data_IF_739507249435
#
_entry.id   IF_739507249435
#
_cell.length_a   1.000
_cell.length_b   1.000
_cell.length_c   1.000
_cell.angle_alpha   90.00
_cell.angle_beta   90.00
_cell.angle_gamma   90.00
#
_symmetry.space_group_name_H-M   'P 1'
#
loop_
_entity.id
_entity.type
_entity.pdbx_description
1 polymer ?
#
# COMPACT_ATOMS: atom_id res chain seq x y z
N UNK A 1 35.71 -5.71 25.68
CA UNK A 1 34.77 -6.91 24.60
C UNK A 1 33.81 -7.75 24.74
N UNK A 2 33.12 -7.34 23.75
CA UNK A 2 32.28 -8.42 24.14
C UNK A 2 31.93 -8.72 22.68
N UNK A 3 31.71 -10.15 22.85
CA UNK A 3 31.96 -10.93 21.17
C UNK A 3 30.24 -10.78 20.54
N UNK A 4 30.61 -10.42 19.30
CA UNK A 4 29.05 -10.07 18.41
C UNK A 4 28.17 -11.53 17.80
N UNK A 5 28.51 -12.75 18.34
CA UNK A 5 27.49 -14.07 18.09
C UNK A 5 26.69 -14.05 18.48
N UNK A 6 25.49 -13.56 19.50
CA UNK A 6 24.72 -13.84 19.83
C UNK A 6 23.38 -12.72 20.22
N UNK A 7 23.25 -11.77 18.80
CA UNK A 7 21.91 -11.45 18.62
C UNK A 7 20.80 -12.29 17.74
N UNK A 8 19.53 -12.68 18.15
CA UNK A 8 18.86 -13.14 17.41
C UNK A 8 18.73 -12.68 15.61
N UNK A 9 18.52 -13.45 15.21
CA UNK A 9 18.06 -12.80 13.57
C UNK A 9 16.96 -12.19 13.93
N UNK A 10 16.74 -11.21 12.94
CA UNK A 10 15.25 -10.43 13.14
C UNK A 10 14.35 -11.25 12.54
N UNK A 11 12.84 -11.02 12.57
CA UNK A 11 11.58 -12.03 12.19
C UNK A 11 12.01 -11.33 10.79
N UNK A 12 11.81 -12.48 9.66
CA UNK A 12 11.85 -11.62 8.39
C UNK A 12 9.95 -11.56 8.03
N UNK A 13 10.26 -10.79 7.52
CA UNK A 13 9.26 -9.48 7.23
C UNK A 13 8.25 -10.43 6.35
N UNK A 14 6.71 -10.02 6.99
CA UNK A 14 5.95 -10.54 5.64
C UNK A 14 5.73 -10.91 4.44
N UNK A 15 6.61 -10.19 4.00
CA UNK A 15 6.45 -10.39 2.35
C UNK A 15 7.66 -11.46 2.17
N UNK A 16 8.97 -11.60 3.30
CA UNK A 16 9.98 -12.75 2.77
C UNK A 16 9.65 -13.96 2.78
N UNK A 17 8.69 -14.29 4.21
CA UNK A 17 8.01 -15.20 4.19
C UNK A 17 7.19 -15.52 3.39
N UNK A 18 6.05 -14.48 2.38
CA UNK A 18 5.72 -14.91 1.55
C UNK A 18 6.05 -15.30 -0.05
N UNK A 19 7.33 -14.65 -0.09
CA UNK A 19 8.14 -14.69 -0.99
C UNK A 19 9.47 -16.14 -0.95
N UNK A 20 9.17 -16.72 0.26
CA UNK A 20 9.55 -18.04 0.51
C UNK A 20 9.01 -19.11 0.94
N UNK A 21 7.46 -18.49 0.90
CA UNK A 21 6.37 -19.69 0.80
C UNK A 21 5.88 -19.72 -1.05
N UNK A 22 6.42 -18.79 -1.52
CA UNK A 22 5.79 -19.05 -3.25
C UNK A 22 7.26 -19.93 -3.84
N UNK A 23 8.55 -19.70 -3.31
CA UNK A 23 9.44 -20.56 -3.94
C UNK A 23 9.40 -21.45 -3.45
N UNK A 24 8.80 -22.10 -2.10
CA UNK A 24 8.74 -23.25 -2.11
C UNK A 24 7.34 -23.86 -3.01
N UNK A 25 6.08 -23.15 -2.60
CA UNK A 25 5.09 -24.05 -3.55
C UNK A 25 5.83 -24.27 -5.01
N UNK A 26 6.47 -23.05 -5.65
CA UNK A 26 7.24 -23.41 -7.00
C UNK A 26 7.84 -24.55 -7.18
N UNK A 27 8.86 -24.73 -6.29
CA UNK A 27 9.44 -26.05 -6.03
C UNK A 27 9.00 -27.36 -5.65
N UNK A 28 8.07 -27.36 -4.83
CA UNK A 28 6.92 -28.61 -4.40
C UNK A 28 6.03 -28.55 -5.95
N UNK A 29 5.59 -27.51 -6.93
CA UNK A 29 5.37 -28.06 -8.43
C UNK A 29 6.12 -28.75 -8.90
N UNK A 30 7.47 -28.14 -8.94
CA UNK A 30 8.47 -28.80 -9.94
C UNK A 30 8.19 -29.97 -9.42
N UNK A 31 8.71 -30.36 -8.26
CA UNK A 31 8.55 -31.38 -8.14
C UNK A 31 7.74 -32.86 -8.18
N UNK A 32 6.36 -31.49 -8.09
CA UNK A 32 5.25 -32.93 -8.79
C UNK A 32 4.84 -33.36 -9.78
N UNK A 33 5.50 -32.19 -10.87
CA UNK A 33 5.34 -32.39 -12.19
C UNK A 33 6.78 -33.73 -12.55
N UNK A 34 7.85 -33.60 -12.07
CA UNK A 34 8.71 -34.51 -11.91
C UNK A 34 8.45 -36.35 -11.42
N UNK A 35 7.68 -36.09 -10.39
CA UNK A 35 7.08 -36.98 -9.76
C UNK A 35 6.24 -37.64 -10.56
N UNK A 36 5.25 -37.22 -11.29
CA UNK A 36 3.71 -37.48 -12.36
C UNK A 36 4.99 -38.25 -13.96
N UNK A 37 5.75 -37.86 -14.24
CA UNK A 37 6.57 -38.13 -15.09
C UNK A 37 7.29 -39.53 -14.61
N UNK A 38 7.50 -40.09 -13.71
CA UNK A 38 8.19 -41.57 -13.40
C UNK A 38 6.94 -42.13 -12.85
N UNK A 39 5.39 -42.32 -13.07
CA UNK A 39 4.95 -43.20 -12.57
C UNK A 39 4.87 -44.63 -13.72
N UNK A 40 5.55 -45.27 -13.99
CA UNK A 40 4.88 -46.41 -14.94
C UNK A 40 3.43 -47.14 -14.19
N UNK A 41 3.57 -46.67 -15.46
CA UNK A 41 1.85 -48.02 -15.70
C UNK A 41 1.85 -48.95 -14.88
N UNK A 42 1.14 -48.72 -13.63
CA UNK A 42 0.34 -50.11 -12.89
C UNK A 42 -1.17 -50.00 -13.55
N UNK A 43 -0.69 -51.06 -14.44
CA UNK A 43 -2.90 -51.72 -14.96
C UNK A 43 -3.75 -51.79 -13.88
N UNK A 44 -4.67 -51.39 -14.35
CA UNK A 44 -6.21 -51.73 -13.74
C UNK A 44 -6.18 -53.20 -14.49
N UNK A 45 -6.10 -53.80 -13.74
CA UNK A 45 -7.22 -55.53 -14.31
C UNK A 45 -8.35 -54.79 -14.31
N UNK A 46 -9.33 -55.39 -15.88
CA UNK A 46 -10.67 -54.53 -16.05
C UNK A 46 -11.18 -56.01 -16.89
N UNK A 47 -11.44 -57.02 -15.97
CA UNK A 47 -11.66 -58.38 -16.79
C UNK A 47 -12.65 -58.03 -17.96
N UNK A 48 -12.57 -58.17 -18.68
CA UNK A 48 -13.62 -58.15 -20.52
C UNK A 48 -13.55 -59.36 -20.71
N UNK A 49 -14.43 -60.64 -20.33
CA UNK A 49 -15.11 -61.45 -21.00
C UNK A 49 -15.86 -60.94 -21.98
N UNK A 50 -15.54 -61.38 -23.26
CA UNK A 50 -16.30 -61.43 -24.26
C UNK A 50 -15.60 -61.11 -25.69
N UNK A 51 -15.37 -62.29 -26.57
CA UNK A 51 -14.88 -61.61 -27.71
C UNK A 51 -14.37 -63.28 -28.32
N UNK A 52 -14.55 -64.03 -29.02
CA UNK A 52 -13.48 -65.44 -29.71
C UNK A 52 -12.33 -64.36 -30.93
N UNK A 53 -11.52 -65.05 -30.84
CA UNK A 53 -10.55 -65.13 -31.05
C UNK A 53 -10.63 -64.53 -33.17
N UNK A 54 -10.82 -63.53 -33.30
CA UNK A 54 -10.73 -62.83 -34.33
C UNK A 54 -9.15 -62.61 -34.82
N UNK A 55 -8.77 -63.05 -36.15
CA UNK A 55 -6.93 -63.18 -36.21
C UNK A 55 -7.20 -61.15 -36.68
N UNK A 56 -6.37 -60.64 -35.65
CA UNK A 56 -6.29 -59.34 -36.20
C UNK A 56 -5.57 -59.00 -37.51
N UNK A 57 -6.22 -57.74 -37.99
CA UNK A 57 -6.44 -57.46 -39.40
C UNK A 57 -4.79 -57.27 -39.47
N UNK A 58 -4.39 -57.93 -40.64
CA UNK A 58 -2.69 -57.29 -41.43
C UNK A 58 -2.30 -56.15 -41.27
N UNK A 59 -3.31 -55.15 -41.47
CA UNK A 59 -3.15 -53.49 -42.03
C UNK A 59 -3.25 -52.99 -39.96
N UNK A 60 -3.63 -53.77 -39.35
CA UNK A 60 -3.41 -52.79 -37.78
C UNK A 60 -2.17 -53.40 -37.44
N UNK A 61 -1.86 -54.56 -37.45
CA UNK A 61 -0.30 -54.99 -36.97
C UNK A 61 0.63 -54.30 -37.61
N UNK A 62 0.39 -53.54 -38.73
CA UNK A 62 1.57 -53.19 -39.47
C UNK A 62 1.55 -51.39 -39.42
N UNK A 63 0.74 -50.74 -38.76
CA UNK A 63 0.55 -49.84 -38.29
C UNK A 63 1.15 -49.72 -37.02
N UNK A 64 0.49 -50.67 -36.15
CA UNK A 64 1.43 -50.71 -34.53
C UNK A 64 2.92 -50.94 -34.49
N UNK A 65 3.33 -51.94 -35.60
CA UNK A 65 4.77 -52.00 -35.43
C UNK A 65 5.38 -50.67 -36.26
N UNK A 66 4.26 -50.32 -36.88
CA UNK A 66 5.48 -48.54 -37.73
C UNK A 66 5.31 -47.72 -36.32
N UNK A 67 4.25 -47.49 -35.32
CA UNK A 67 4.09 -46.77 -34.62
C UNK A 67 4.97 -47.33 -33.27
N UNK A 68 4.94 -48.42 -32.32
CA UNK A 68 6.23 -48.93 -32.24
C UNK A 68 7.86 -48.35 -32.23
N UNK A 69 8.11 -48.66 -34.04
CA UNK A 69 9.46 -48.34 -34.24
C UNK A 69 9.98 -46.70 -33.87
N UNK A 70 8.95 -46.10 -34.36
CA UNK A 70 8.87 -44.34 -34.35
C UNK A 70 8.94 -44.24 -32.87
N UNK A 71 8.07 -44.29 -31.95
CA UNK A 71 8.80 -44.32 -30.78
C UNK A 71 9.82 -44.68 -30.21
N UNK A 72 9.77 -45.90 -30.28
CA UNK A 72 11.41 -46.11 -29.85
C UNK A 72 12.15 -45.44 -30.70
N UNK A 73 12.44 -44.83 -31.55
CA UNK A 73 13.76 -43.92 -32.31
C UNK A 73 13.61 -42.03 -32.04
N UNK A 74 12.56 -42.01 -30.95
CA UNK A 74 12.61 -40.93 -30.06
C UNK A 74 13.00 -41.21 -28.83
N UNK A 75 14.63 -39.88 -29.19
CA UNK A 75 14.59 -39.93 -28.04
C UNK A 75 14.07 -39.07 -26.95
N UNK A 76 13.90 -39.47 -25.22
CA UNK A 76 13.30 -38.77 -24.29
C UNK A 76 13.87 -37.60 -23.59
N UNK A 77 14.81 -37.64 -24.04
CA UNK A 77 15.73 -35.97 -23.57
C UNK A 77 15.55 -34.92 -24.14
N UNK A 78 15.20 -34.96 -25.36
CA UNK A 78 15.06 -34.33 -26.32
C UNK A 78 13.55 -32.87 -26.20
N UNK A 79 13.99 -31.74 -25.75
CA UNK A 79 13.24 -30.54 -25.61
C UNK A 79 11.84 -30.60 -26.76
N UNK A 80 10.65 -30.83 -26.19
CA UNK A 80 9.37 -30.90 -27.27
C UNK A 80 9.27 -32.66 -27.46
N UNK A 81 10.02 -33.18 -26.41
CA UNK A 81 9.44 -34.96 -26.70
C UNK A 81 8.55 -35.09 -27.15
N UNK A 82 7.36 -34.29 -26.16
CA UNK A 82 5.87 -34.46 -26.08
C UNK A 82 5.25 -34.20 -27.58
N UNK A 83 5.71 -33.24 -28.28
CA UNK A 83 5.09 -32.82 -29.27
C UNK A 83 5.68 -34.26 -30.21
N UNK A 84 6.72 -34.11 -30.44
CA UNK A 84 7.58 -35.22 -31.61
C UNK A 84 6.49 -36.79 -31.22
N UNK A 85 6.11 -36.73 -29.90
CA UNK A 85 5.51 -38.45 -29.80
C UNK A 85 4.05 -38.06 -30.60
N UNK A 86 3.01 -36.89 -30.14
CA UNK A 86 1.62 -36.38 -30.68
C UNK A 86 2.02 -36.55 -32.24
N UNK A 87 3.29 -35.96 -32.83
CA UNK A 87 3.10 -36.00 -34.39
C UNK A 87 3.30 -37.38 -34.66
N UNK A 88 4.37 -38.43 -34.00
CA UNK A 88 3.91 -39.78 -34.56
C UNK A 88 2.34 -40.28 -34.46
N UNK A 89 1.85 -39.62 -33.38
CA UNK A 89 0.28 -40.26 -32.87
C UNK A 89 -0.73 -39.82 -34.36
N UNK A 90 -0.24 -38.77 -34.55
CA UNK A 90 -1.35 -37.80 -35.47
C UNK A 90 -0.79 -38.26 -37.20
N UNK A 91 0.37 -38.61 -37.06
CA UNK A 91 0.40 -39.51 -38.14
C UNK A 91 0.18 -40.90 -38.71
N UNK A 92 0.24 -41.47 -37.61
CA UNK A 92 -0.38 -43.25 -37.43
C UNK A 92 -2.09 -42.92 -37.58
N UNK A 93 -2.48 -41.89 -37.31
CA UNK A 93 -4.46 -41.45 -36.84
C UNK A 93 -4.51 -41.46 -38.33
N UNK A 94 -3.37 -40.56 -39.17
CA UNK A 94 -3.72 -40.63 -40.70
C UNK A 94 -3.58 -41.82 -41.75
N UNK A 95 -2.91 -42.47 -41.37
CA UNK A 95 -3.08 -43.47 -42.03
C UNK A 95 -3.81 -44.49 -41.84
N UNK A 96 -4.23 -44.51 -40.37
CA UNK A 96 -5.61 -45.20 -39.63
C UNK A 96 -6.83 -45.04 -40.65
N UNK A 97 -7.28 -43.65 -41.06
CA UNK A 97 -8.14 -43.00 -41.41
C UNK A 97 -8.34 -42.97 -42.81
N UNK A 98 -6.95 -43.29 -43.27
CA UNK A 98 -6.85 -42.84 -44.89
C UNK A 98 -8.03 -44.45 -45.52
N UNK A 99 -7.57 -45.73 -44.78
CA UNK A 99 -7.51 -47.09 -44.92
C UNK A 99 -9.63 -47.16 -45.06
N UNK A 100 -9.98 -46.66 -43.87
CA UNK A 100 -11.58 -46.01 -43.32
C UNK A 100 -12.42 -45.45 -44.29
N UNK A 101 -12.74 -46.40 -45.24
CA UNK A 101 -13.85 -45.43 -46.20
C UNK A 101 -15.24 -45.03 -45.80
N UNK A 102 -15.53 -45.63 -44.92
CA UNK A 102 -16.93 -45.11 -44.37
C UNK A 102 -17.35 -44.20 -43.08
N UNK A 103 -16.28 -44.51 -42.51
CA UNK A 103 -15.80 -44.08 -41.07
C UNK A 103 -15.00 -42.38 -41.45
N UNK A 104 -14.24 -42.45 -42.33
CA UNK A 104 -13.37 -41.34 -42.96
C UNK A 104 -14.13 -39.95 -42.36
N UNK A 105 -14.93 -39.60 -43.26
CA UNK A 105 -15.48 -38.03 -43.20
C UNK A 105 -15.49 -37.79 -41.49
N UNK A 106 -15.89 -38.58 -40.82
CA UNK A 106 -16.76 -38.35 -38.98
C UNK A 106 -14.77 -38.46 -38.51
N UNK A 107 -14.59 -39.47 -38.30
CA UNK A 107 -13.23 -39.41 -38.08
C UNK A 107 -11.92 -38.09 -38.65
N UNK A 108 -11.95 -37.89 -39.82
CA UNK A 108 -11.14 -36.90 -40.02
C UNK A 108 -11.65 -34.93 -39.37
N UNK A 109 -13.26 -35.52 -39.08
CA UNK A 109 -14.51 -34.24 -38.61
C UNK A 109 -13.52 -34.23 -37.02
N UNK A 110 -13.33 -35.27 -36.62
CA UNK A 110 -13.16 -35.33 -34.80
C UNK A 110 -11.61 -34.84 -35.06
N UNK A 111 -10.76 -35.11 -35.86
CA UNK A 111 -9.63 -34.77 -35.74
C UNK A 111 -8.96 -33.73 -35.42
N UNK A 112 -9.73 -33.02 -37.13
CA UNK A 112 -9.60 -31.21 -37.68
C UNK A 112 -9.98 -30.61 -36.02
N UNK A 113 -11.10 -30.96 -35.51
CA UNK A 113 -11.39 -30.04 -34.01
C UNK A 113 -10.22 -29.94 -33.30
N UNK A 114 -9.32 -31.31 -32.82
CA UNK A 114 -8.53 -31.37 -32.19
C UNK A 114 -7.20 -30.50 -32.35
N UNK A 115 -6.68 -30.68 -33.55
CA UNK A 115 -6.25 -29.79 -34.14
C UNK A 115 -6.26 -28.67 -34.10
N UNK A 116 -7.48 -27.71 -34.64
CA UNK A 116 -7.68 -26.58 -34.31
C UNK A 116 -7.69 -26.04 -32.67
N UNK A 117 -8.50 -27.17 -32.06
CA UNK A 117 -8.25 -26.36 -30.38
C UNK A 117 -6.72 -26.79 -29.89
N UNK A 118 -5.80 -27.64 -30.35
CA UNK A 118 -4.33 -27.10 -29.96
C UNK A 118 -4.17 -26.19 -29.95
N UNK A 119 -3.97 -25.87 -32.26
CA UNK A 119 -3.37 -24.67 -32.06
C UNK A 119 -3.83 -23.73 -31.14
N UNK A 120 -5.01 -23.17 -31.16
CA UNK A 120 -6.09 -22.13 -30.16
C UNK A 120 -5.14 -22.22 -28.72
N UNK A 121 -4.99 -23.52 -28.29
CA UNK A 121 -4.51 -23.34 -26.71
C UNK A 121 -2.80 -23.01 -27.01
N UNK A 122 -1.70 -23.22 -28.11
CA UNK A 122 -0.69 -22.88 -28.26
C UNK A 122 -0.40 -21.59 -28.44
N UNK A 123 -1.21 -20.92 -28.81
CA UNK A 123 -1.35 -19.64 -29.76
C UNK A 123 -1.88 -18.73 -28.27
N UNK A 124 -2.47 -19.19 -27.12
CA UNK A 124 -3.05 -18.52 -25.62
C UNK A 124 -1.75 -19.14 -24.89
N UNK A 125 -1.03 -19.81 -25.09
CA UNK A 125 0.46 -20.15 -24.27
C UNK A 125 1.63 -18.92 -25.08
N UNK A 126 1.51 -18.95 -25.92
CA UNK A 126 2.50 -18.00 -26.77
C UNK A 126 1.77 -16.07 -26.44
N UNK A 127 0.59 -15.81 -26.26
CA UNK A 127 0.31 -14.59 -25.47
C UNK A 127 0.88 -14.65 -24.36
N UNK A 128 1.03 -15.41 -23.37
CA UNK A 128 1.54 -15.60 -22.09
C UNK A 128 3.05 -15.22 -22.02
N UNK A 129 3.76 -15.10 -22.84
CA UNK A 129 4.69 -14.99 -23.34
C UNK A 129 5.62 -13.70 -22.83
N UNK A 130 4.69 -12.65 -23.45
CA UNK A 130 4.84 -11.44 -23.10
C UNK A 130 5.00 -10.71 -22.05
N UNK A 131 3.74 -11.35 -21.53
CA UNK A 131 3.39 -10.87 -20.20
C UNK A 131 3.94 -11.82 -18.82
N UNK A 132 4.62 -12.62 -19.13
CA UNK A 132 5.61 -12.99 -17.81
C UNK A 132 6.70 -11.65 -18.28
N UNK A 133 7.47 -11.74 -19.59
CA UNK A 133 8.58 -10.88 -20.02
C UNK A 133 8.32 -10.00 -19.14
N UNK A 134 7.40 -9.47 -19.39
CA UNK A 134 6.72 -7.88 -18.42
C UNK A 134 6.75 -7.23 -17.60
N UNK A 135 6.36 -8.82 -16.67
CA UNK A 135 6.33 -8.78 -15.26
C UNK A 135 7.45 -8.95 -14.60
N UNK A 136 8.91 -9.57 -15.16
CA UNK A 136 9.99 -9.83 -14.94
C UNK A 136 10.46 -8.52 -14.89
N UNK A 137 10.05 -7.43 -16.31
CA UNK A 137 10.63 -6.83 -15.79
C UNK A 137 9.96 -5.59 -14.87
N UNK A 138 8.84 -5.20 -14.57
CA UNK A 138 8.47 -4.40 -13.36
C UNK A 138 8.55 -4.80 -12.50
N UNK A 139 9.01 -5.91 -11.86
CA UNK A 139 9.91 -6.78 -10.81
C UNK A 139 10.95 -6.53 -10.28
N UNK A 140 11.82 -6.53 -11.15
CA UNK A 140 13.09 -6.01 -11.39
C UNK A 140 13.26 -3.79 -10.93
N UNK A 141 12.23 -3.37 -11.75
CA UNK A 141 12.02 -1.86 -11.41
C UNK A 141 11.39 -1.59 -10.12
N UNK A 142 10.29 -2.31 -9.12
CA UNK A 142 10.26 -2.71 -7.87
C UNK A 142 11.43 -3.45 -7.30
N UNK A 143 12.08 -3.85 -7.42
CA UNK A 143 13.31 -4.39 -6.45
C UNK A 143 14.02 -3.23 -6.47
N UNK A 144 14.82 -2.37 -7.86
CA UNK A 144 15.62 -1.34 -7.71
C UNK A 144 15.06 -0.04 -7.11
N UNK A 145 13.65 0.00 -7.01
CA UNK A 145 12.94 1.22 -6.15
C UNK A 145 13.19 0.82 -4.81
N UNK A 146 13.07 0.01 -4.75
CA UNK A 146 13.50 -0.76 -3.07
C UNK A 146 14.42 -0.49 -2.34
N UNK A 147 15.49 -0.97 -3.28
CA UNK A 147 17.23 -0.99 -3.11
C UNK A 147 17.18 0.78 -2.84
N UNK A 148 16.91 1.48 -3.76
CA UNK A 148 17.03 2.67 -3.74
C UNK A 148 16.63 3.54 -2.44
N UNK A 149 15.24 3.45 -1.97
CA UNK A 149 14.78 3.46 -0.78
C UNK A 149 15.13 3.50 0.25
N UNK A 150 15.94 2.06 0.43
CA UNK A 150 17.09 1.50 1.26
C UNK A 150 18.37 2.12 1.64
N UNK A 151 18.40 2.58 0.30
CA UNK A 151 19.95 3.17 0.52
C UNK A 151 19.54 4.72 1.29
N UNK A 152 18.51 5.32 0.45
CA UNK A 152 18.30 6.81 1.16
C UNK A 152 17.99 6.34 2.57
N UNK A 153 17.20 5.50 3.37
CA UNK A 153 16.65 5.49 4.72
C UNK A 153 18.25 4.89 5.56
N UNK A 154 19.01 4.55 5.28
CA UNK A 154 20.30 3.87 5.79
C UNK A 154 20.99 5.23 5.89
N UNK A 155 21.28 5.76 4.79
CA UNK A 155 21.93 7.96 4.71
C UNK A 155 21.29 8.23 5.90
N UNK A 156 20.17 8.77 5.80
CA UNK A 156 19.24 9.35 6.64
C UNK A 156 19.07 9.16 8.14
N UNK A 157 19.19 7.58 8.36
CA UNK A 157 19.38 7.55 9.81
C UNK A 157 21.07 7.28 10.18
N UNK A 158 22.14 7.46 9.12
CA UNK A 158 23.39 7.46 9.97
C UNK A 158 23.38 8.91 10.29
N UNK A 159 22.96 9.98 9.36
CA UNK A 159 22.76 12.12 9.51
C UNK A 159 21.98 12.16 11.40
N UNK A 160 20.86 11.19 11.33
CA UNK A 160 20.14 11.64 12.57
C UNK A 160 21.08 10.99 13.83
N UNK A 161 21.76 10.00 13.64
CA UNK A 161 22.67 9.48 14.78
C UNK A 161 23.71 10.58 15.19
N UNK A 162 24.36 11.66 13.93
CA UNK A 162 25.20 12.73 13.59
C UNK A 162 24.75 13.45 14.20
N UNK A 163 23.69 14.07 13.88
CA UNK A 163 22.87 15.02 14.51
C UNK A 163 22.52 14.54 15.96
N UNK A 164 22.35 13.59 16.21
CA UNK A 164 21.85 12.99 18.13
C UNK A 164 23.17 13.10 19.18
N UNK A 165 24.73 13.07 18.78
CA UNK A 165 25.71 13.27 18.77
C UNK A 165 25.68 14.89 18.86
N UNK A 166 25.81 15.37 18.44
CA UNK A 166 26.01 16.83 18.14
C UNK A 166 25.46 17.75 18.93
N UNK A 167 23.54 16.99 19.01
CA UNK A 167 22.80 17.51 20.34
C UNK A 167 23.56 16.94 21.83
N UNK A 168 24.02 16.01 21.66
CA UNK A 168 23.83 15.79 23.16
C UNK A 168 25.47 16.59 23.88
N UNK A 169 26.13 16.31 22.89
CA UNK A 169 27.51 17.54 23.28
C UNK A 169 27.40 19.35 23.44
N UNK A 170 26.35 19.11 22.87
CA UNK A 170 26.09 20.88 22.80
C UNK A 170 25.14 21.34 24.06
N UNK A 171 24.55 20.10 24.72
CA UNK A 171 23.45 19.58 25.60
C UNK A 171 24.78 19.61 27.17
N UNK A 172 25.79 18.91 26.64
CA UNK A 172 26.71 19.21 27.87
C UNK A 172 27.61 20.28 28.22
N UNK A 173 27.76 21.35 26.83
CA UNK A 173 28.31 22.41 26.91
C UNK A 173 27.20 23.47 27.55
N UNK A 174 25.89 23.22 27.15
CA UNK A 174 25.35 24.20 28.12
C UNK A 174 24.89 24.00 29.66
N UNK A 175 25.12 22.82 29.81
CA UNK A 175 25.40 22.57 31.01
C UNK A 175 26.44 22.77 32.30
N UNK A 176 27.52 22.96 31.45
CA UNK A 176 28.69 23.43 31.80
C UNK A 176 28.39 25.13 32.25
N UNK A 177 28.28 25.65 31.21
CA UNK A 177 28.00 27.00 30.78
C UNK A 177 27.14 27.53 32.04
N UNK A 178 26.30 27.14 31.99
CA UNK A 178 25.15 27.19 33.00
C UNK A 178 25.59 26.93 34.42
N UNK A 179 26.42 26.28 34.88
CA UNK A 179 27.05 25.70 36.17
C UNK A 179 27.98 26.71 36.28
N UNK A 180 29.02 27.02 35.18
CA UNK A 180 30.11 27.90 35.75
C UNK A 180 29.31 29.64 35.38
N UNK A 181 28.82 29.79 35.03
CA UNK A 181 27.61 30.93 35.13
C UNK A 181 27.19 31.49 36.63
N UNK A 182 26.54 30.30 36.90
CA UNK A 182 25.96 30.51 38.73
C UNK A 182 26.91 30.67 39.64
N UNK A 183 28.42 29.89 39.27
CA UNK A 183 29.43 30.17 40.29
C UNK A 183 30.13 31.38 40.00
N UNK A 184 29.79 32.25 39.17
CA UNK A 184 30.09 33.75 38.93
C UNK A 184 29.06 34.48 39.94
N UNK A 185 28.35 34.26 39.61
CA UNK A 185 26.54 34.88 39.91
C UNK A 185 27.23 34.69 42.04
N UNK A 186 27.53 33.44 42.22
CA UNK A 186 27.38 33.24 43.61
C UNK A 186 28.89 34.40 44.05
N UNK A 187 30.03 33.96 43.54
CA UNK A 187 31.22 35.06 43.81
C UNK A 187 31.00 36.41 43.60
N UNK A 188 30.12 37.14 42.97
CA UNK A 188 30.08 38.58 43.31
C UNK A 188 28.86 38.81 43.69
N UNK A 189 28.27 37.99 44.46
CA UNK A 189 27.36 37.99 45.60
C UNK A 189 28.38 38.26 46.97
N UNK A 190 28.81 37.22 46.95
CA UNK A 190 30.01 37.39 47.97
C UNK A 190 30.97 38.29 48.07
N UNK A 191 31.31 38.52 46.73
CA UNK A 191 32.11 39.80 46.90
C UNK A 191 31.08 41.26 47.44
N UNK A 192 29.95 41.47 46.87
CA UNK A 192 29.32 42.50 47.11
C UNK A 192 29.23 42.73 48.92
N UNK A 193 28.73 41.08 49.63
CA UNK A 193 28.21 40.44 51.11
C UNK A 193 29.95 41.65 52.20
N UNK A 194 30.79 41.50 51.34
CA UNK A 194 32.19 41.35 51.93
C UNK A 194 32.27 43.05 51.78
N UNK A 195 32.16 43.66 50.75
CA UNK A 195 32.01 45.03 50.44
C UNK A 195 31.06 45.69 51.17
N UNK A 196 29.83 45.20 51.86
CA UNK A 196 28.58 46.13 52.86
C UNK A 196 29.35 45.56 53.90
N UNK A 197 30.48 44.28 54.46
CA UNK A 197 30.29 44.42 55.60
C UNK A 197 31.58 45.16 55.98
N UNK A 198 32.66 45.52 54.71
CA UNK A 198 33.78 46.39 55.10
C UNK A 198 33.35 48.07 55.16
N UNK A 199 32.27 48.24 54.03
CA UNK A 199 31.52 49.34 54.13
C UNK A 199 30.92 50.27 55.74
N UNK A 200 30.06 49.03 56.87
CA UNK A 200 29.48 49.43 57.93
C UNK A 200 30.56 49.59 58.73
N UNK A 201 32.10 48.82 58.83
CA UNK A 201 33.23 48.32 59.27
C UNK A 201 34.08 50.57 59.19
N UNK A 202 33.72 50.96 58.19
CA UNK A 202 34.28 52.32 58.01
C UNK A 202 33.27 53.19 58.54
N UNK A 203 32.10 52.82 58.47
CA UNK A 203 30.93 53.78 58.95
C UNK A 203 31.85 53.71 60.61
N UNK A 204 31.61 52.62 60.82
CA UNK A 204 31.65 52.49 62.32
C UNK A 204 32.53 53.25 62.87
N UNK A 205 34.00 53.07 61.91
CA UNK A 205 35.25 53.90 62.85
C UNK A 205 35.03 55.50 62.00
N UNK A 206 34.26 56.17 60.94
CA UNK A 206 34.10 57.32 60.89
C UNK A 206 33.17 57.84 62.29
N UNK A 207 32.47 56.74 62.78
CA UNK A 207 31.88 57.93 63.98
C UNK A 207 33.15 57.88 65.50
N UNK A 208 33.53 56.94 65.18
CA UNK A 208 34.94 57.06 66.30
C UNK A 208 35.80 58.03 66.27
N UNK A 209 35.79 58.92 64.99
CA UNK A 209 36.51 59.89 64.42
C UNK A 209 36.64 61.34 64.33
N UNK A 210 35.24 61.72 65.36
CA UNK A 210 34.88 63.21 65.40
C UNK A 210 36.08 64.40 65.92
N UNK A 211 37.29 63.61 66.28
CA UNK A 211 38.37 64.19 67.20
C UNK A 211 39.23 64.30 66.26
N UNK A 212 39.58 64.66 65.65
CA UNK A 212 41.15 64.53 64.96
C UNK A 212 41.99 65.89 64.77
N UNK A 213 43.02 65.85 65.76
CA UNK A 213 44.46 66.45 65.85
C UNK A 213 44.54 66.83 64.92
N UNK A 214 45.61 67.94 64.60
CA UNK A 214 46.44 68.02 63.57
C UNK A 214 47.98 67.25 63.24
N UNK A 215 47.82 66.34 63.65
CA UNK A 215 49.52 65.41 63.66
C UNK A 215 48.06 64.26 62.41
N UNK A 216 47.09 64.08 62.99
CA UNK A 216 46.14 62.95 61.99
C UNK A 216 46.00 63.79 60.61
N UNK A 217 45.70 64.75 60.18
CA UNK A 217 45.90 65.30 58.71
C UNK A 217 47.50 65.28 58.40
N UNK A 218 48.28 65.47 59.11
CA UNK A 218 49.98 65.52 58.52
C UNK A 218 49.95 63.70 58.54
N UNK A 219 49.39 62.73 58.65
CA UNK A 219 49.56 61.37 58.63
C UNK A 219 48.53 60.56 57.90
N UNK A 220 47.43 61.68 57.54
CA UNK A 220 47.05 61.09 55.96
C UNK A 220 47.16 62.01 54.70
N UNK A 221 47.85 63.25 55.01
CA UNK A 221 49.17 63.66 53.65
C UNK A 221 50.04 62.98 53.40
N UNK A 222 50.85 62.08 54.93
CA UNK A 222 51.69 61.20 54.26
C UNK A 222 51.34 59.46 53.27
N UNK A 223 50.06 59.26 54.14
CA UNK A 223 49.13 58.29 53.70
C UNK A 223 48.72 58.66 51.81
N UNK A 224 48.37 59.59 51.66
CA UNK A 224 48.04 60.12 50.49
C UNK A 224 49.07 59.82 49.18
N UNK A 225 50.42 60.33 49.69
CA UNK A 225 51.35 60.54 48.89
C UNK A 225 52.36 58.87 48.55
N UNK A 226 52.18 58.09 49.73
CA UNK A 226 52.29 56.96 49.58
C UNK A 226 51.59 55.95 48.43
N UNK A 227 50.48 56.41 48.81
CA UNK A 227 49.44 55.60 48.00
C UNK A 227 49.52 56.19 46.53
N UNK A 228 49.73 57.28 46.01
CA UNK A 228 50.19 57.99 44.74
C UNK A 228 51.55 56.93 44.69
N UNK A 229 52.68 56.85 45.41
CA UNK A 229 53.64 56.09 45.18
C UNK A 229 53.61 54.32 44.55
N UNK A 230 52.40 53.95 45.20
CA UNK A 230 52.01 52.40 45.01
C UNK A 230 50.88 52.90 43.96
N UNK A 231 50.28 53.39 43.34
CA UNK A 231 49.48 53.29 42.02
C UNK A 231 50.52 53.53 41.34
N UNK A 232 51.68 54.59 41.08
CA UNK A 232 52.42 54.26 40.30
C UNK A 232 53.36 53.45 40.18
N UNK A 233 53.92 52.31 41.15
CA UNK A 233 54.56 51.45 40.96
C UNK A 233 53.06 50.58 40.67
N UNK A 234 52.04 50.28 40.54
CA UNK A 234 50.89 49.38 40.16
C UNK A 234 50.72 49.51 38.84
N UNK A 235 51.13 51.27 38.24
CA UNK A 235 50.69 51.39 36.97
C UNK A 235 52.14 50.92 36.32
N UNK A 236 53.12 50.84 36.16
CA UNK A 236 54.21 50.46 35.80
C UNK A 236 54.46 49.15 35.65
N UNK A 237 53.63 48.55 36.51
CA UNK A 237 53.90 47.04 37.14
C UNK A 237 53.18 46.82 35.79
N UNK A 238 51.51 46.82 35.75
CA UNK A 238 50.73 46.83 34.76
C UNK A 238 51.20 47.00 33.67
N UNK A 239 51.58 48.30 33.19
CA UNK A 239 52.38 48.66 31.94
C UNK A 239 53.34 47.18 31.73
N UNK A 240 54.46 47.23 32.21
CA UNK A 240 55.75 46.15 31.92
C UNK A 240 54.63 44.79 31.99
N UNK A 241 53.99 44.26 32.70
CA UNK A 241 53.16 43.01 32.61
C UNK A 241 52.08 43.12 30.90
N UNK A 242 51.63 44.20 30.38
CA UNK A 242 50.50 44.45 29.48
C UNK A 242 50.86 45.02 28.15
N UNK A 243 52.08 45.78 28.40
CA UNK A 243 52.62 46.41 26.99
C UNK A 243 52.84 45.36 25.73
N UNK A 244 53.11 44.18 26.45
CA UNK A 244 53.79 43.59 24.74
C UNK A 244 52.38 41.56 25.09
N UNK A 245 52.15 42.02 25.79
CA UNK A 245 51.02 40.67 26.18
C UNK A 245 50.11 40.00 24.94
N UNK A 246 49.90 40.89 23.75
CA UNK A 246 49.77 40.08 22.79
C UNK A 246 50.39 41.44 21.72
N UNK A 247 51.62 40.34 20.96
CA UNK A 247 52.00 41.17 19.48
C UNK A 247 51.29 41.45 18.31
N UNK A 248 51.17 42.78 18.22
CA UNK A 248 50.33 42.94 17.34
C UNK A 248 50.00 42.44 16.19
N UNK A 249 51.14 41.44 15.38
CA UNK A 249 50.50 40.42 14.64
C UNK A 249 50.00 39.42 14.97
N UNK A 250 49.42 39.28 16.14
CA UNK A 250 48.83 37.77 16.87
C UNK A 250 47.14 38.76 16.51
N UNK A 251 47.32 39.54 17.31
CA UNK A 251 46.17 40.43 17.26
C UNK A 251 45.45 40.54 15.86
N UNK A 252 46.49 41.16 14.68
CA UNK A 252 45.87 41.02 13.34
C UNK A 252 45.34 39.42 12.77
N UNK A 253 45.81 38.71 13.11
CA UNK A 253 45.92 37.57 12.30
C UNK A 253 44.57 37.41 13.46
N UNK A 254 44.17 37.25 14.79
CA UNK A 254 43.09 36.80 15.38
C UNK A 254 42.19 37.79 14.73
N UNK A 255 42.11 39.21 14.61
CA UNK A 255 40.64 40.05 13.95
C UNK A 255 40.48 39.16 12.51
N UNK A 256 41.94 39.44 11.69
CA UNK A 256 40.97 38.73 9.99
C UNK A 256 40.74 37.56 10.69
N UNK A 257 40.86 35.81 11.56
CA UNK A 257 40.48 35.11 11.15
C UNK A 257 38.52 35.13 12.49
N UNK A 258 38.65 35.96 12.93
CA UNK A 258 37.31 36.60 13.34
C UNK A 258 36.84 37.15 12.47
N UNK A 259 36.85 38.15 11.40
CA UNK A 259 36.23 38.68 10.54
C UNK A 259 35.37 37.27 9.34
N UNK A 260 36.65 36.73 8.92
CA UNK A 260 36.19 35.56 8.16
C UNK A 260 35.34 34.32 8.75
N UNK A 261 35.52 34.34 10.17
CA UNK A 261 34.38 33.44 10.87
C UNK A 261 32.85 33.99 10.40
N UNK A 262 33.18 35.36 10.61
CA UNK A 262 31.61 36.29 11.10
C UNK A 262 31.04 36.18 9.33
N UNK A 263 31.83 36.28 8.28
CA UNK A 263 31.45 36.10 6.97
C UNK A 263 30.74 34.87 6.58
N UNK A 264 30.94 33.42 7.38
CA UNK A 264 31.13 32.61 7.24
C UNK A 264 30.11 31.96 8.30
N UNK A 265 29.64 32.51 9.16
CA UNK A 265 28.40 32.78 9.53
C UNK A 265 27.24 33.20 9.28
N UNK A 266 27.18 34.78 8.65
CA UNK A 266 26.81 35.04 7.72
C UNK A 266 26.14 34.16 6.60
N UNK A 267 27.16 33.77 5.77
CA UNK A 267 26.98 32.67 4.83
C UNK A 267 25.59 31.63 5.34
N UNK A 268 26.10 30.75 6.09
CA UNK A 268 25.52 29.53 6.73
C UNK A 268 24.02 29.97 7.09
N UNK A 269 23.93 31.41 7.57
CA UNK A 269 22.74 31.89 7.96
C UNK A 269 21.61 32.20 6.76
N UNK A 270 22.46 32.60 5.92
CA UNK A 270 21.34 33.32 4.35
C UNK A 270 20.95 31.18 3.89
N UNK A 271 21.75 30.14 3.97
CA UNK A 271 21.58 29.05 3.19
C UNK A 271 20.54 28.61 4.34
N UNK A 272 20.71 28.42 5.48
CA UNK A 272 19.58 27.89 6.20
C UNK A 272 18.64 28.84 6.28
N UNK A 273 18.24 30.31 6.10
CA UNK A 273 17.20 30.98 5.38
C UNK A 273 16.53 30.73 4.54
N UNK A 274 17.17 30.08 3.34
CA UNK A 274 16.89 29.84 1.94
C UNK A 274 16.04 28.14 2.10
N UNK A 275 17.06 27.18 2.88
CA UNK A 275 16.75 26.14 2.85
C UNK A 275 14.89 25.81 3.66
N UNK A 276 15.19 26.74 4.86
CA UNK A 276 14.21 26.93 5.49
C UNK A 276 12.47 27.61 4.54
N UNK A 277 13.04 28.61 3.50
CA UNK A 277 11.82 28.70 2.51
C UNK A 277 11.61 27.77 1.78
N UNK A 278 12.61 26.85 1.15
CA UNK A 278 12.20 25.69 0.27
C UNK A 278 11.68 25.21 1.27
N UNK A 279 11.71 24.73 2.04
CA UNK A 279 10.88 24.04 3.20
C UNK A 279 9.61 24.55 3.41
N UNK A 280 9.48 25.34 3.52
CA UNK A 280 8.34 26.15 3.72
C UNK A 280 7.16 25.84 2.36
N UNK A 281 7.62 26.31 1.50
CA UNK A 281 7.42 25.99 -0.31
C UNK A 281 6.59 24.43 0.18
N UNK A 282 7.48 23.97 0.15
CA UNK A 282 7.76 22.27 -0.16
C UNK A 282 6.13 21.50 0.84
N UNK A 283 6.12 22.50 2.40
CA UNK A 283 5.16 21.88 3.14
C UNK A 283 3.82 22.85 2.75
N UNK A 284 3.52 23.58 1.88
CA UNK A 284 2.39 24.30 1.34
C UNK A 284 1.62 23.09 -0.21
N UNK A 285 3.21 22.78 -0.63
CA UNK A 285 2.68 21.61 -1.85
C UNK A 285 2.13 20.77 -1.13
N UNK A 286 2.87 19.84 -0.47
CA UNK A 286 2.32 18.95 0.68
C UNK A 286 0.71 18.83 1.19
N UNK A 287 0.68 19.42 1.48
CA UNK A 287 -0.64 20.14 1.71
C UNK A 287 -1.61 20.47 0.95
N UNK A 288 -1.35 21.26 -0.54
CA UNK A 288 -2.13 20.90 -0.95
C UNK A 288 -2.56 19.32 -2.08
N UNK A 289 -1.44 19.02 -2.17
CA UNK A 289 -1.61 17.22 -2.84
C UNK A 289 -2.30 16.76 -1.88
N UNK A 290 -2.48 16.67 -0.76
CA UNK A 290 -2.96 15.75 0.53
C UNK A 290 -4.96 16.61 0.33
N UNK A 291 -4.83 17.69 -0.12
CA UNK A 291 -6.57 18.18 0.25
C UNK A 291 -6.95 17.28 -1.52
N UNK A 292 -6.15 17.76 -2.74
CA UNK A 292 -7.25 16.67 -3.89
C UNK A 292 -6.69 15.43 -3.45
N UNK A 293 -6.00 14.65 -2.82
CA UNK A 293 -5.97 13.37 -2.78
C UNK A 293 -7.79 13.16 -1.87
N UNK A 294 -7.82 13.44 -0.91
CA UNK A 294 -8.96 13.80 -0.18
C UNK A 294 -10.59 14.30 -0.78
N UNK A 295 -9.80 14.65 -1.57
CA UNK A 295 -11.31 15.47 -2.70
C UNK A 295 -11.52 13.80 -3.22
N UNK A 296 -10.82 13.75 -4.35
CA UNK A 296 -11.04 12.37 -5.16
C UNK A 296 -11.35 11.25 -4.49
N UNK A 297 -10.43 10.74 -3.10
CA UNK A 297 -11.02 9.86 -2.56
C UNK A 297 -12.27 10.20 -1.93
N UNK A 298 -12.89 11.53 -1.76
CA UNK A 298 -14.91 11.42 -1.17
C UNK A 298 -14.97 10.91 -2.71
N UNK A 299 -15.08 12.01 -3.57
CA UNK A 299 -15.32 11.34 -4.97
C UNK A 299 -15.52 9.72 -5.38
N UNK A 300 -14.36 9.05 -5.03
CA UNK A 300 -14.24 7.49 -5.15
C UNK A 300 -15.05 6.58 -4.30
N UNK A 301 -15.81 7.39 -3.30
CA UNK A 301 -16.04 7.09 -1.99
C UNK A 301 -17.74 7.14 -2.39
N UNK A 302 -18.44 8.50 -2.85
CA UNK A 302 -19.65 8.51 -3.42
C UNK A 302 -19.83 7.56 -4.25
N UNK A 303 -18.82 8.06 -5.52
CA UNK A 303 -19.00 7.16 -6.49
C UNK A 303 -19.50 5.33 -6.20
N UNK A 304 -18.32 4.88 -5.16
CA UNK A 304 -19.23 3.60 -4.53
C UNK A 304 -20.31 3.21 -4.08
N UNK A 305 -21.09 4.36 -3.37
CA UNK A 305 -22.12 4.16 -2.43
C UNK A 305 -22.94 4.79 -3.97
N UNK A 306 -22.86 4.86 -4.77
CA UNK A 306 -23.76 5.21 -6.27
C UNK A 306 -23.75 3.85 -6.39
N UNK A 307 -22.65 3.39 -6.84
CA UNK A 307 -22.62 2.11 -7.80
C UNK A 307 -22.83 0.72 -6.58
N UNK A 308 -23.26 0.24 -5.87
CA UNK A 308 -23.88 -0.06 -4.84
C UNK A 308 -25.81 -0.27 -5.30
N UNK A 309 -25.14 -1.82 -5.93
CA UNK A 309 -26.76 -1.74 -5.97
C UNK A 309 -27.86 -1.60 -5.19
N UNK A 310 -28.88 -0.91 -5.52
CA UNK A 310 -30.14 -0.19 -4.38
C UNK A 310 -30.91 -1.45 -4.78
N UNK A 311 -31.34 -1.88 -4.05
CA UNK A 311 -32.73 -2.73 -4.20
C UNK A 311 -33.74 -1.86 -3.52
N UNK A 312 -34.91 -1.16 -4.69
CA UNK A 312 -36.09 -0.21 -4.23
C UNK A 312 -36.72 -0.63 -2.76
N UNK A 313 -35.81 -0.51 -2.06
CA UNK A 313 -36.58 -0.91 -0.28
C UNK A 313 -38.58 -0.35 -0.22
N UNK A 314 -38.70 0.59 -1.05
CA UNK A 314 -40.12 0.78 -1.17
C UNK A 314 -40.96 0.18 -1.72
N UNK A 315 -40.90 -1.36 -2.43
CA UNK A 315 -41.52 -2.34 -2.92
C UNK A 315 -41.42 -3.45 -2.28
N UNK A 316 -40.06 -3.75 -1.67
CA UNK A 316 -40.26 -4.55 -0.45
C UNK A 316 -40.86 -4.74 0.88
N UNK A 317 -41.89 -3.06 1.18
CA UNK A 317 -42.20 -3.01 2.41
C UNK A 317 -43.67 -3.61 2.31
N UNK A 318 -43.94 -4.08 1.29
CA UNK A 318 -45.50 -4.75 1.28
C UNK A 318 -45.10 -6.11 2.04
N UNK A 319 -44.59 -6.77 1.16
CA UNK A 319 -43.68 -8.48 1.66
C UNK A 319 -43.25 -8.53 3.36
N UNK A 320 -42.95 -7.72 4.02
CA UNK A 320 -42.59 -8.07 5.16
C UNK A 320 -43.14 -6.96 6.50
N UNK A 321 -44.41 -6.63 5.89
CA UNK A 321 -45.79 -5.97 6.92
C UNK A 321 -46.32 -4.93 6.70
N UNK A 322 -45.99 -3.87 5.65
CA UNK A 322 -46.49 -2.83 5.36
C UNK A 322 -45.56 -1.59 5.74
N UNK A 323 -45.92 -0.59 4.64
CA UNK A 323 -45.15 0.42 4.43
C UNK A 323 -44.69 1.54 5.68
N UNK A 324 -45.69 1.98 6.91
CA UNK A 324 -45.32 2.68 8.14
C UNK A 324 -44.29 1.83 9.12
N UNK A 325 -44.82 0.89 9.04
CA UNK A 325 -43.70 0.55 10.28
C UNK A 325 -42.25 -0.04 9.42
N UNK A 326 -42.00 -0.34 8.17
CA UNK A 326 -40.90 -0.52 7.57
C UNK A 326 -40.36 1.20 7.61
N UNK A 327 -41.00 2.18 6.92
CA UNK A 327 -40.45 3.67 7.11
C UNK A 327 -39.89 4.02 8.60
N UNK A 328 -40.51 3.68 9.49
CA UNK A 328 -39.79 4.16 11.07
C UNK A 328 -38.44 3.03 11.31
N UNK A 329 -38.25 1.86 11.26
CA UNK A 329 -37.21 1.19 10.98
C UNK A 329 -35.74 1.87 10.45
N UNK A 330 -36.00 2.18 9.47
CA UNK A 330 -35.18 2.26 7.63
C UNK A 330 -34.75 4.09 8.43
N UNK A 331 -35.35 4.99 8.85
CA UNK A 331 -34.84 6.02 8.80
C UNK A 331 -33.62 6.54 9.57
N UNK A 332 -32.74 5.86 9.98
CA UNK A 332 -31.60 5.88 10.69
C UNK A 332 -30.29 4.69 10.41
N UNK A 333 -30.83 3.85 9.53
CA UNK A 333 -30.12 2.56 9.30
C UNK A 333 -29.34 2.84 7.74
N UNK A 334 -28.03 2.09 8.15
CA UNK A 334 -27.10 1.56 6.82
C UNK A 334 -28.23 1.10 5.82
N UNK A 335 -27.63 0.49 4.46
CA UNK A 335 -28.68 -0.26 3.41
C UNK A 335 -27.89 -2.04 4.29
N UNK A 336 -27.09 -2.20 4.68
CA UNK A 336 -26.63 -3.51 5.26
C UNK A 336 -27.48 -3.72 6.78
N UNK A 337 -27.33 -2.83 7.57
CA UNK A 337 -28.53 -2.99 8.43
C UNK A 337 -29.78 -2.78 8.14
N UNK A 338 -30.39 -2.25 6.99
CA UNK A 338 -32.25 -2.34 6.53
C UNK A 338 -32.19 -3.56 6.07
N UNK A 339 -31.08 -3.95 5.31
CA UNK A 339 -31.19 -5.47 4.83
C UNK A 339 -31.69 -6.97 5.95
N UNK A 340 -30.43 -6.67 7.37
CA UNK A 340 -30.05 -7.41 8.50
C UNK A 340 -31.52 -7.61 9.09
N UNK A 341 -32.18 -6.01 9.42
CA UNK A 341 -33.74 -6.21 9.80
C UNK A 341 -34.95 -6.68 8.81
N UNK A 342 -34.76 -6.45 7.64
CA UNK A 342 -35.04 -7.16 6.63
C UNK A 342 -35.47 -8.54 6.85
N UNK A 343 -34.32 -9.79 6.70
CA UNK A 343 -33.88 -10.24 7.09
C UNK A 343 -34.09 -11.19 8.60
N UNK A 344 -34.15 -10.49 9.53
CA UNK A 344 -34.42 -10.34 10.67
C UNK A 344 -36.20 -10.40 10.98
N UNK A 345 -37.03 -9.57 10.13
CA UNK A 345 -38.45 -9.50 9.96
C UNK A 345 -38.72 -10.67 9.64
N UNK A 346 -37.92 -11.35 8.44
CA UNK A 346 -38.60 -12.63 7.91
C UNK A 346 -37.93 -13.50 8.65
N UNK A 347 -36.94 -13.72 9.34
CA UNK A 347 -36.14 -14.58 10.29
C UNK A 347 -36.90 -15.16 11.24
N UNK A 348 -38.04 -14.66 11.47
CA UNK A 348 -39.39 -14.54 12.71
C UNK A 348 -40.08 -15.84 12.14
N UNK A 349 -40.66 -15.53 10.50
CA UNK A 349 -41.70 -16.56 10.12
C UNK A 349 -40.56 -17.71 9.55
N UNK A 350 -39.56 -17.92 9.63
CA UNK A 350 -38.41 -19.13 8.82
C UNK A 350 -39.09 -20.20 9.33
N UNK A 351 -39.88 -20.43 10.33
CA UNK A 351 -40.26 -21.96 10.74
C UNK A 351 -41.39 -22.62 10.06
N UNK A 352 -41.26 -21.85 8.79
CA UNK A 352 -42.28 -22.69 7.76
C UNK A 352 -42.37 -22.35 6.91
N UNK A 353 -41.43 -23.05 5.99
CA UNK A 353 -41.52 -22.37 4.31
C UNK A 353 -42.14 -21.33 3.29
N UNK A 354 -39.92 -20.66 2.99
CA UNK A 354 -40.48 -19.82 1.89
C UNK A 354 -40.29 -20.54 0.80
N UNK A 355 -41.24 -20.85 0.20
CA UNK A 355 -41.15 -21.76 -1.23
C UNK A 355 -39.89 -20.69 -2.01
N UNK A 356 -39.10 -21.30 -3.07
CA UNK A 356 -38.28 -21.15 -3.63
C UNK A 356 -38.84 -20.61 -4.93
N UNK A 357 -40.17 -20.47 -5.01
CA UNK A 357 -41.14 -19.29 -6.33
C UNK A 357 -40.95 -18.17 -5.58
N UNK A 358 -41.04 -18.15 -4.08
CA UNK A 358 -41.33 -16.58 -3.66
C UNK A 358 -39.95 -15.77 -3.40
N UNK A 359 -39.07 -16.82 -3.13
CA UNK A 359 -37.16 -16.34 -3.47
C UNK A 359 -37.40 -15.83 -4.18
N UNK A 360 -37.88 -16.52 -5.62
CA UNK A 360 -37.81 -16.27 -7.38
C UNK A 360 -38.44 -14.96 -7.96
N UNK A 361 -39.61 -14.76 -7.18
CA UNK A 361 -40.79 -13.84 -7.51
C UNK A 361 -40.05 -12.66 -7.07
N UNK A 362 -39.71 -12.57 -5.70
CA UNK A 362 -38.55 -11.21 -5.12
C UNK A 362 -37.51 -10.92 -5.93
N UNK A 363 -36.75 -11.80 -6.04
CA UNK A 363 -35.65 -11.79 -6.87
C UNK A 363 -35.79 -11.20 -8.37
N UNK A 364 -37.07 -11.52 -8.90
CA UNK A 364 -37.89 -11.04 -9.98
C UNK A 364 -37.94 -9.54 -9.87
N UNK A 365 -38.68 -9.19 -9.00
CA UNK A 365 -39.61 -7.79 -8.29
C UNK A 365 -38.30 -7.06 -8.26
N UNK A 366 -36.86 -7.36 -7.53
CA UNK A 366 -35.92 -6.80 -7.45
C UNK A 366 -35.13 -6.67 -8.14
N UNK A 367 -35.04 -7.36 -9.60
CA UNK A 367 -34.32 -7.54 -10.69
C UNK A 367 -34.95 -7.75 -11.50
N UNK A 368 -35.94 -6.44 -12.57
CA UNK A 368 -36.86 -6.29 -13.30
C UNK A 368 -35.91 -6.87 -14.81
N UNK A 369 -34.86 -6.47 -15.12
CA UNK A 369 -33.79 -6.21 -15.53
C UNK A 369 -33.38 -7.75 -16.05
N UNK A 370 -33.37 -9.03 -15.12
CA UNK A 370 -32.20 -9.69 -15.28
C UNK A 370 -33.61 -10.68 -15.95
N UNK A 371 -32.59 -11.83 -17.08
CA UNK A 371 -33.27 -12.79 -17.96
C UNK A 371 -33.25 -13.82 -16.98
N UNK A 372 -34.51 -14.94 -17.21
CA UNK A 372 -34.69 -15.85 -16.21
C UNK A 372 -34.25 -17.09 -15.73
N UNK A 373 -32.80 -17.51 -17.15
CA UNK A 373 -31.58 -18.04 -16.51
C UNK A 373 -30.50 -17.42 -15.75
N UNK A 374 -30.56 -15.67 -15.66
CA UNK A 374 -29.67 -15.37 -14.73
C UNK A 374 -29.98 -15.26 -12.89
N UNK A 375 -31.88 -15.11 -13.03
CA UNK A 375 -32.20 -15.56 -12.01
C UNK A 375 -31.96 -16.82 -11.26
N UNK A 376 -32.21 -18.20 -11.89
CA UNK A 376 -32.12 -19.08 -11.90
C UNK A 376 -30.52 -19.31 -11.14
N UNK A 377 -29.88 -19.10 -11.90
CA UNK A 377 -28.71 -18.90 -11.04
C UNK A 377 -28.53 -18.31 -9.49
N UNK A 378 -29.00 -17.10 -9.80
CA UNK A 378 -29.02 -16.13 -8.37
C UNK A 378 -29.74 -17.12 -7.39
N UNK A 379 -30.80 -17.82 -7.59
CA UNK A 379 -31.51 -18.79 -6.58
C UNK A 379 -31.20 -20.07 -6.45
N UNK A 380 -30.10 -20.32 -7.55
CA UNK A 380 -29.07 -21.48 -6.96
C UNK A 380 -27.94 -21.46 -6.16
N UNK A 381 -27.79 -20.43 -6.23
CA UNK A 381 -26.26 -19.37 -5.54
C UNK A 381 -26.67 -19.07 -4.10
N UNK A 382 -28.09 -18.63 -4.02
CA UNK A 382 -28.57 -18.06 -2.71
C UNK A 382 -28.72 -19.30 -2.11
N UNK A 383 -29.46 -20.66 -2.48
CA UNK A 383 -29.71 -21.59 -1.99
C UNK A 383 -28.30 -22.49 -1.11
N UNK A 384 -26.98 -22.60 -2.26
CA UNK A 384 -25.80 -23.28 -1.92
C UNK A 384 -25.27 -22.53 -0.82
N UNK A 385 -25.56 -20.96 -0.70
CA UNK A 385 -25.08 -20.31 0.32
C UNK A 385 -25.94 -20.64 2.19
N UNK A 386 -27.52 -20.56 1.61
CA UNK A 386 -27.77 -20.88 2.70
C UNK A 386 -27.97 -22.55 3.24
N UNK A 387 -27.69 -23.22 2.45
CA UNK A 387 -27.02 -24.55 2.95
C UNK A 387 -26.17 -24.75 3.61
N UNK A 388 -24.82 -23.82 3.11
CA UNK A 388 -23.74 -23.66 4.21
C UNK A 388 -23.78 -22.93 5.56
N UNK A 389 -24.69 -21.91 5.49
CA UNK A 389 -24.36 -20.96 6.73
C UNK A 389 -25.46 -21.02 7.85
N UNK A 390 -26.53 -21.64 7.69
CA UNK A 390 -27.62 -22.18 8.63
C UNK A 390 -28.80 -21.38 8.45
N UNK A 391 -28.75 -20.89 7.32
CA UNK A 391 -29.89 -19.83 7.02
C UNK A 391 -29.58 -18.42 7.30
N UNK A 392 -28.38 -18.13 7.39
CA UNK A 392 -27.91 -16.17 7.31
C UNK A 392 -27.33 -16.33 6.04
N UNK A 393 -27.73 -15.70 5.08
CA UNK A 393 -27.00 -14.75 3.88
C UNK A 393 -26.27 -13.99 3.88
N UNK A 394 -25.46 -13.34 3.63
CA UNK A 394 -24.59 -12.58 4.10
C UNK A 394 -24.27 -11.87 2.82
N UNK A 395 -25.43 -10.42 2.26
CA UNK A 395 -25.10 -10.29 1.11
C UNK A 395 -23.80 -9.59 0.47
N UNK A 396 -23.30 -9.24 1.40
CA UNK A 396 -21.59 -8.73 1.11
C UNK A 396 -21.07 -9.81 0.28
N UNK A 397 -21.26 -11.24 0.36
CA UNK A 397 -20.63 -12.35 0.14
C UNK A 397 -21.28 -12.54 -1.26
N UNK A 398 -22.41 -12.53 -1.81
CA UNK A 398 -22.98 -12.48 -3.28
C UNK A 398 -22.68 -11.53 -4.12
N UNK A 399 -22.10 -10.29 -3.71
CA UNK A 399 -21.91 -9.00 -4.42
C UNK A 399 -20.13 -8.60 -4.37
N UNK A 400 -19.44 -9.54 -3.54
CA UNK A 400 -18.00 -9.94 -2.98
C UNK A 400 -17.52 -10.79 -4.15
N UNK A 401 -16.08 -10.74 -4.50
CA UNK A 401 -15.46 -11.33 -5.86
C UNK A 401 -14.90 -12.86 -5.04
N UNK A 402 -15.13 -13.86 -5.24
CA UNK A 402 -14.50 -14.85 -4.70
C UNK A 402 -13.43 -15.15 -5.20
N UNK A 403 -12.47 -15.72 -4.07
CA UNK A 403 -10.82 -16.09 -4.71
C UNK A 403 -10.55 -16.91 -6.28
N UNK A 404 -11.99 -16.95 -6.84
CA UNK A 404 -11.68 -17.84 -8.64
C UNK A 404 -11.87 -16.81 -9.33
N UNK A 405 -12.12 -15.40 -9.01
CA UNK A 405 -12.31 -14.72 -10.05
C UNK A 405 -13.33 -14.38 -11.12
N UNK A 406 -14.21 -15.72 -10.55
CA UNK A 406 -15.39 -15.58 -11.42
C UNK A 406 -16.52 -14.31 -10.44
N UNK A 407 -16.45 -13.62 -11.48
CA UNK A 407 -17.19 -11.99 -10.95
C UNK A 407 -18.64 -12.32 -10.54
N UNK A 408 -19.09 -12.19 -9.18
CA UNK A 408 -20.64 -12.05 -9.23
C UNK A 408 -21.49 -11.90 -9.91
N UNK A 409 -22.02 -12.78 -10.40
CA UNK A 409 -23.79 -12.69 -11.67
C UNK A 409 -24.07 -11.52 -11.85
N UNK A 410 -24.77 -10.70 -9.95
CA UNK A 410 -24.62 -9.61 -10.37
C UNK A 410 -23.84 -7.98 -10.87
N UNK A 411 -22.73 -8.44 -10.88
CA UNK A 411 -21.67 -7.49 -11.59
C UNK A 411 -21.67 -7.63 -12.88
N UNK A 412 -22.03 -8.38 -13.34
CA UNK A 412 -21.76 -9.17 -14.98
C UNK A 412 -22.53 -8.40 -15.87
N UNK A 413 -24.04 -7.88 -15.40
CA UNK A 413 -25.15 -6.92 -15.93
C UNK A 413 -24.64 -5.35 -15.57
N UNK A 414 -24.13 -4.76 -14.54
CA UNK A 414 -24.13 -3.60 -14.28
C UNK A 414 -22.85 -2.70 -15.84
N UNK A 415 -22.45 -3.44 -16.51
CA UNK A 415 -21.92 -3.00 -17.27
C UNK A 415 -22.12 -2.77 -18.69
N UNK A 416 -23.30 -4.10 -18.97
CA UNK A 416 -24.17 -3.33 -19.57
C UNK A 416 -25.37 -2.71 -19.72
N UNK A 417 -25.66 -2.13 -18.59
CA UNK A 417 -26.79 -1.29 -18.06
C UNK A 417 -25.86 -0.06 -17.87
N UNK A 418 -24.56 0.30 -17.68
CA UNK A 418 -24.09 1.40 -17.64
C UNK A 418 -24.16 1.75 -19.19
N UNK A 419 -23.78 0.89 -20.35
CA UNK A 419 -23.36 1.17 -21.51
C UNK A 419 -24.44 1.54 -21.93
N UNK A 420 -25.42 0.91 -21.71
CA UNK A 420 -27.16 1.48 -22.27
C UNK A 420 -27.00 2.98 -21.74
N UNK A 421 -26.94 3.45 -20.28
CA UNK A 421 -27.19 4.60 -19.26
C UNK A 421 -25.87 5.62 -20.06
N UNK A 422 -24.61 5.21 -20.59
CA UNK A 422 -23.49 6.40 -20.84
C UNK A 422 -24.00 6.46 -22.57
N UNK A 423 -24.96 5.14 -23.13
CA UNK A 423 -25.07 5.76 -24.29
C UNK A 423 -26.34 6.20 -24.47
N UNK A 424 -27.26 6.57 -24.04
CA UNK A 424 -28.37 7.42 -23.67
C UNK A 424 -28.05 9.15 -23.53
N UNK A 425 -26.95 9.15 -22.13
CA UNK A 425 -26.54 10.04 -22.15
C UNK A 425 -25.83 10.35 -23.37
N UNK A 426 -24.62 10.11 -23.91
CA UNK A 426 -24.51 10.25 -25.16
C UNK A 426 -25.43 10.98 -26.05
N UNK A 427 -26.40 10.59 -26.15
CA UNK A 427 -27.63 10.36 -27.58
C UNK A 427 -28.11 12.06 -26.72
N UNK A 428 -28.28 12.13 -25.73
CA UNK A 428 -28.89 13.24 -24.86
C UNK A 428 -28.52 14.58 -25.27
N UNK A 429 -26.86 14.17 -24.98
CA UNK A 429 -25.92 15.40 -24.67
C UNK A 429 -25.33 15.83 -26.49
N UNK A 430 -26.13 15.12 -27.38
CA UNK A 430 -25.94 15.65 -28.87
C UNK A 430 -24.77 15.72 -29.43
N UNK A 431 -23.46 14.75 -28.70
CA UNK A 431 -22.28 14.74 -29.23
C UNK A 431 -21.40 15.95 -28.80
N UNK A 432 -21.84 17.03 -28.18
CA UNK A 432 -21.32 18.10 -27.58
C UNK A 432 -20.02 17.92 -26.79
N UNK A 433 -18.30 18.62 -27.80
CA UNK A 433 -17.59 18.62 -26.97
C UNK A 433 -16.63 18.95 -25.50
N UNK A 434 -18.04 20.10 -25.44
CA UNK A 434 -17.92 21.11 -24.23
C UNK A 434 -19.14 20.63 -23.17
N UNK A 435 -19.12 20.43 -22.08
CA UNK A 435 -20.54 20.34 -21.47
C UNK A 435 -20.20 20.86 -19.96
N UNK A 436 -21.07 22.09 -19.79
CA UNK A 436 -21.14 22.30 -18.23
C UNK A 436 -22.57 21.72 -17.91
N UNK A 437 -21.64 22.23 -16.45
CA UNK A 437 -22.52 21.60 -14.72
C UNK A 437 -24.06 21.50 -15.65
N UNK A 438 -24.58 22.70 -15.65
CA UNK A 438 -25.90 23.02 -15.85
C UNK A 438 -26.95 21.95 -16.81
N UNK A 439 -25.74 21.55 -18.18
CA UNK A 439 -26.39 20.86 -19.35
C UNK A 439 -26.52 19.82 -18.83
N UNK A 440 -25.32 18.72 -17.80
CA UNK A 440 -25.50 17.37 -17.08
C UNK A 440 -26.88 17.62 -16.25
N UNK A 441 -27.27 18.32 -15.63
CA UNK A 441 -27.93 18.58 -14.73
C UNK A 441 -29.49 18.34 -15.37
N UNK A 442 -29.70 18.59 -16.33
CA UNK A 442 -30.85 18.75 -17.09
C UNK A 442 -31.12 17.41 -17.38
N UNK A 443 -30.02 16.94 -18.21
CA UNK A 443 -29.94 15.31 -19.04
C UNK A 443 -29.97 14.43 -18.09
N UNK A 444 -29.12 14.33 -16.45
CA UNK A 444 -29.54 13.59 -15.66
C UNK A 444 -30.99 13.35 -15.34
N UNK A 445 -31.57 14.38 -14.98
CA UNK A 445 -33.02 14.84 -14.75
C UNK A 445 -34.10 14.16 -15.71
N UNK A 446 -33.71 14.47 -17.17
CA UNK A 446 -34.57 13.61 -18.03
C UNK A 446 -34.44 12.62 -18.32
N UNK A 447 -33.14 11.70 -18.49
CA UNK A 447 -32.62 10.23 -18.00
C UNK A 447 -33.81 9.26 -17.17
N UNK A 448 -32.93 10.02 -15.53
CA UNK A 448 -33.61 9.59 -14.55
C UNK A 448 -34.97 9.70 -14.64
N UNK A 449 -35.56 10.67 -14.74
CA UNK A 449 -37.39 10.97 -14.99
C UNK A 449 -37.88 9.62 -16.48
N UNK A 450 -37.17 9.58 -17.27
CA UNK A 450 -37.34 8.68 -18.58
C UNK A 450 -37.29 6.78 -17.92
N UNK A 451 -36.09 6.99 -17.15
CA UNK A 451 -36.22 5.34 -15.99
C UNK A 451 -37.04 5.35 -15.36
N UNK A 452 -37.88 6.13 -14.55
CA UNK A 452 -38.70 5.74 -13.84
C UNK A 452 -39.78 5.78 -14.46
N UNK A 453 -40.10 6.62 -15.57
CA UNK A 453 -41.29 6.72 -16.32
C UNK A 453 -41.47 5.33 -17.26
N UNK A 454 -40.73 4.40 -17.68
CA UNK A 454 -40.42 3.32 -18.38
C UNK A 454 -40.47 1.92 -16.89
N UNK A 455 -40.12 2.21 -15.75
CA UNK A 455 -40.63 1.50 -15.11
C UNK A 455 -42.27 1.39 -14.31
N UNK A 456 -42.69 2.66 -14.67
CA UNK A 456 -44.17 2.61 -14.17
C UNK A 456 -45.11 2.29 -15.45
N UNK A 457 -44.85 2.27 -16.77
CA UNK A 457 -45.26 1.63 -17.77
C UNK A 457 -45.23 0.01 -18.18
N UNK A 458 -44.43 -0.56 -17.08
CA UNK A 458 -44.53 -2.21 -17.94
C UNK A 458 -45.69 -2.98 -17.78
N UNK A 459 -46.37 -3.14 -19.16
CA UNK A 459 -47.29 -3.94 -19.42
C UNK A 459 -46.35 -5.47 -19.53
#
# INVERSE_FOLDING_TARGET
>A
MLTQNDMPLPPLSSFERQVTSIARLSSEYQCAIEKRTGHQSTKPECSDEFGGSVLKPRFLKKIESYLKRELHALDPQQPKFQEHKLQVYREVFDCFIEDLKTYKPLLSAIKNEYEITLVYLRDQIRELEPLRSRLALVSEQCEQRILGIHEEVVARKQESRNLQKIQYDLQTQMCYLKKDLASQYLKYREERDARKRLISNIVSMRYDVEFEDPVKNKLALKLCRDDLTKAQLELNRLHAEYEEVVPRQDWETLDHTHKNTLLKLERMQKDFDQMKAEYDTLLEVHKQVTTQRDSLQRDLDDFREACTCRAEWKLCADAVGGSERWAELLQRQSSQQRLDIMLAGLGGKISSLLSIQDLRDALKMAFPLKKEQDIDMLVTAALVELDNNGGSLQYQRVCAEDAVGRRSLVKKQILPERHMYSNQLRTQMGGKAKVTVEDLRVVFRNIDLLWTLAHWTGT
#
